data_IF_914025653455
#
_entry.id   IF_914025653455
#
_cell.length_a   1.000
_cell.length_b   1.000
_cell.length_c   1.000
_cell.angle_alpha   90.00
_cell.angle_beta   90.00
_cell.angle_gamma   90.00
#
_symmetry.space_group_name_H-M   'P 1'
#
loop_
_entity.id
_entity.type
_entity.pdbx_description
1 polymer ?
#
# COMPACT_ATOMS: atom_id res chain seq x y z
N UNK A 1 -49.43 -1.59 23.76
CA UNK A 1 -48.96 -0.25 24.00
C UNK A 1 -47.93 -0.05 24.61
N UNK A 2 -46.52 0.46 23.84
CA UNK A 2 -45.25 0.82 24.58
C UNK A 2 -44.80 -0.56 24.95
N UNK A 3 -43.32 -0.69 24.26
CA UNK A 3 -42.41 -1.53 24.21
C UNK A 3 -41.28 -0.73 25.17
N UNK A 4 -40.05 -1.71 25.54
CA UNK A 4 -39.22 -1.62 26.33
C UNK A 4 -38.22 -0.47 25.81
N UNK A 5 -37.38 -0.29 26.36
CA UNK A 5 -36.38 1.06 25.86
C UNK A 5 -34.72 0.74 25.67
N UNK A 6 -34.34 0.30 24.93
CA UNK A 6 -33.21 0.40 24.89
C UNK A 6 -32.13 1.62 25.13
N UNK A 7 -31.15 1.47 26.00
CA UNK A 7 -30.17 2.91 26.51
C UNK A 7 -29.14 2.00 25.66
N UNK A 8 -28.89 3.13 24.72
CA UNK A 8 -27.55 3.25 23.61
C UNK A 8 -26.69 4.27 25.04
N UNK A 9 -25.47 3.83 25.32
CA UNK A 9 -24.15 4.66 25.98
C UNK A 9 -23.78 5.45 25.16
N UNK A 10 -23.72 6.81 24.88
CA UNK A 10 -23.06 7.40 24.06
C UNK A 10 -21.53 7.96 23.96
N UNK A 11 -20.70 6.76 24.49
CA UNK A 11 -19.26 6.89 24.99
C UNK A 11 -18.54 6.37 23.46
N UNK A 12 -18.97 6.07 22.61
CA UNK A 12 -18.05 5.81 21.44
C UNK A 12 -18.43 6.62 20.22
N UNK A 13 -17.37 7.65 20.87
CA UNK A 13 -17.38 8.93 19.67
C UNK A 13 -16.66 8.35 18.44
N UNK A 14 -17.75 7.73 17.60
CA UNK A 14 -17.01 7.56 16.27
C UNK A 14 -17.15 8.29 15.29
N UNK A 15 -17.97 9.90 15.44
CA UNK A 15 -18.03 10.94 14.83
C UNK A 15 -17.05 11.99 14.37
N UNK A 16 -15.72 11.93 14.58
CA UNK A 16 -14.41 12.16 14.19
C UNK A 16 -14.11 11.11 13.09
N UNK A 17 -14.46 10.53 12.47
CA UNK A 17 -13.97 9.52 11.06
C UNK A 17 -14.56 9.98 9.78
N UNK A 18 -15.70 11.03 9.83
CA UNK A 18 -16.91 10.96 8.70
C UNK A 18 -17.04 12.68 7.94
N UNK A 19 -15.46 12.75 8.05
CA UNK A 19 -15.84 14.82 7.74
C UNK A 19 -14.88 14.64 6.71
N UNK A 20 -13.92 14.13 5.99
CA UNK A 20 -13.07 14.30 4.79
C UNK A 20 -14.33 13.41 3.83
N UNK A 21 -14.36 14.16 2.87
CA UNK A 21 -15.55 14.03 1.92
C UNK A 21 -14.53 13.16 0.74
N UNK A 22 -14.80 11.88 0.86
CA UNK A 22 -14.77 10.88 -0.07
C UNK A 22 -15.84 10.52 -1.34
N UNK A 23 -15.29 11.88 -1.89
CA UNK A 23 -16.15 12.65 -3.13
C UNK A 23 -16.35 11.89 -3.92
N UNK A 24 -15.03 11.04 -4.22
CA UNK A 24 -15.24 9.92 -5.72
C UNK A 24 -15.52 8.46 -5.20
N UNK A 25 -16.75 8.28 -4.29
CA UNK A 25 -17.67 7.32 -4.42
C UNK A 25 -17.93 6.23 -5.72
N UNK A 26 -16.40 5.47 -6.01
CA UNK A 26 -16.55 4.60 -7.52
C UNK A 26 -15.50 5.31 -8.12
N UNK A 27 -14.23 5.19 -7.34
CA UNK A 27 -12.89 5.35 -8.50
C UNK A 27 -12.47 3.95 -7.86
N UNK A 28 -12.01 3.01 -8.84
CA UNK A 28 -11.18 1.90 -8.70
C UNK A 28 -9.74 2.37 -8.47
N UNK A 29 -8.83 1.88 -7.35
CA UNK A 29 -7.77 2.48 -6.94
C UNK A 29 -6.97 1.05 -8.16
N UNK A 30 -5.77 1.17 -8.71
CA UNK A 30 -5.03 -0.08 -9.41
C UNK A 30 -4.58 -0.96 -8.04
N UNK A 31 -4.59 -2.29 -8.39
CA UNK A 31 -4.36 -2.90 -7.52
C UNK A 31 -2.57 -2.59 -7.11
N UNK A 32 -1.82 -1.97 -6.23
CA UNK A 32 -0.80 -2.09 -5.84
C UNK A 32 -0.05 -3.20 -5.30
N UNK A 33 0.98 -3.29 -5.34
CA UNK A 33 1.82 -4.67 -4.54
C UNK A 33 2.24 -4.06 -3.15
N UNK A 34 2.13 -5.01 -1.94
CA UNK A 34 3.08 -5.23 -0.99
C UNK A 34 3.66 -5.93 -0.65
N UNK A 35 4.72 -5.30 -0.01
CA UNK A 35 5.90 -6.38 0.06
C UNK A 35 6.26 -6.28 1.87
N UNK A 36 6.45 -6.99 2.57
CA UNK A 36 6.87 -7.09 3.95
C UNK A 36 8.36 -7.77 4.19
N UNK A 37 9.43 -6.80 4.93
CA UNK A 37 10.39 -7.60 5.18
C UNK A 37 11.22 -7.21 6.71
N UNK A 38 11.81 -8.04 6.88
CA UNK A 38 12.63 -8.19 8.16
C UNK A 38 13.39 -6.29 8.00
N UNK A 39 13.27 -5.71 8.96
CA UNK A 39 13.47 -4.53 8.98
C UNK A 39 15.46 -4.65 9.79
N UNK A 40 15.81 -5.98 10.12
CA UNK A 40 17.38 -5.83 9.78
C UNK A 40 17.85 -6.57 9.06
N UNK A 41 17.44 -7.43 8.22
CA UNK A 41 18.34 -8.17 7.53
C UNK A 41 17.41 -7.80 5.72
N UNK A 42 16.28 -7.05 5.74
CA UNK A 42 15.77 -6.66 4.29
C UNK A 42 15.40 -7.59 3.92
N UNK A 43 15.07 -8.68 3.95
CA UNK A 43 14.67 -10.25 3.63
C UNK A 43 12.97 -10.37 3.64
N UNK A 44 12.46 -10.34 2.37
CA UNK A 44 11.00 -9.79 2.03
C UNK A 44 10.35 -11.41 3.38
N UNK A 45 9.44 -11.17 3.66
CA UNK A 45 8.62 -12.66 4.43
C UNK A 45 7.22 -12.71 4.51
N UNK A 46 6.86 -11.52 3.65
CA UNK A 46 5.28 -11.56 3.00
C UNK A 46 4.99 -10.60 2.12
N UNK A 47 3.89 -11.02 1.68
CA UNK A 47 3.37 -9.39 0.72
C UNK A 47 1.79 -10.03 -0.13
N UNK A 48 1.42 -8.86 -0.54
CA UNK A 48 0.52 -8.65 -1.31
C UNK A 48 0.04 -8.69 -2.86
N UNK A 49 -0.85 -8.66 -3.71
CA UNK A 49 -0.73 -8.16 -4.56
C UNK A 49 -0.28 -9.68 -5.81
N UNK A 50 -0.52 -8.82 -6.86
CA UNK A 50 -0.03 -9.91 -8.18
C UNK A 50 1.51 -10.21 -8.13
N UNK A 51 2.30 -10.92 -6.86
CA UNK A 51 3.73 -10.42 -7.08
C UNK A 51 4.57 -11.45 -7.66
N UNK A 52 3.78 -12.41 -8.14
CA UNK A 52 4.54 -14.06 -8.84
C UNK A 52 4.41 -13.59 -9.98
N UNK A 53 3.24 -12.63 -10.72
CA UNK A 53 3.55 -12.09 -12.03
C UNK A 53 4.67 -11.19 -12.50
N UNK A 54 5.09 -10.49 -11.17
CA UNK A 54 6.08 -9.22 -11.17
C UNK A 54 7.78 -9.78 -11.12
N UNK A 55 7.51 -10.77 -10.23
CA UNK A 55 9.30 -11.64 -9.87
C UNK A 55 9.16 -13.14 -9.88
N UNK A 56 7.96 -14.11 -10.23
CA UNK A 56 7.78 -15.33 -10.59
C UNK A 56 7.79 -16.00 -8.80
N UNK A 57 8.26 -16.93 -8.25
CA UNK A 57 8.31 -17.51 -7.23
C UNK A 57 9.13 -16.80 -6.33
N UNK A 58 10.15 -16.58 -6.82
CA UNK A 58 11.46 -15.91 -5.80
C UNK A 58 11.41 -14.48 -5.29
N UNK A 59 10.61 -13.53 -5.01
CA UNK A 59 10.20 -12.69 -4.30
C UNK A 59 10.59 -13.35 -2.78
N UNK A 60 9.66 -14.03 -2.44
CA UNK A 60 9.72 -14.39 -1.08
C UNK A 60 11.37 -15.27 -0.38
N UNK A 61 11.52 -14.36 0.29
CA UNK A 61 12.99 -14.70 1.04
C UNK A 61 13.99 -14.13 -0.03
N UNK A 62 13.87 -13.08 -0.80
CA UNK A 62 14.83 -12.38 -1.71
C UNK A 62 14.90 -10.85 -0.60
N UNK A 63 16.50 -10.56 -0.85
CA UNK A 63 16.48 -9.10 -0.84
C UNK A 63 15.78 -7.79 -0.97
N UNK A 64 14.97 -7.12 -0.48
CA UNK A 64 14.41 -6.13 -0.93
C UNK A 64 15.05 -4.79 -1.71
N UNK A 65 16.19 -4.46 -1.42
CA UNK A 65 17.61 -3.88 -2.58
C UNK A 65 18.04 -4.50 -3.85
N UNK A 66 17.76 -5.87 -3.92
CA UNK A 66 17.90 -6.29 -4.49
C UNK A 66 16.40 -6.71 -5.72
N UNK A 67 15.41 -6.81 -5.29
CA UNK A 67 14.31 -6.77 -5.63
C UNK A 67 13.80 -5.15 -6.14
N UNK A 68 14.53 -4.01 -5.53
CA UNK A 68 13.96 -2.83 -6.31
C UNK A 68 15.17 -2.52 -6.74
N UNK A 69 16.09 -2.92 -6.99
CA UNK A 69 17.29 -2.50 -7.40
C UNK A 69 17.71 -1.29 -7.16
N UNK A 70 17.90 -0.91 -5.34
CA UNK A 70 18.48 0.42 -4.70
C UNK A 70 18.83 -0.17 -3.73
N UNK A 71 19.94 0.40 -3.13
CA UNK A 71 20.40 0.34 -1.55
C UNK A 71 19.53 0.88 -0.51
N UNK A 72 18.43 0.03 -0.20
CA UNK A 72 17.57 0.34 0.91
C UNK A 72 17.82 0.87 2.39
N UNK A 73 19.31 0.03 2.86
CA UNK A 73 19.94 0.71 4.20
C UNK A 73 20.08 2.01 3.85
N UNK A 74 21.17 2.06 2.59
CA UNK A 74 21.72 3.76 2.90
C UNK A 74 20.53 4.66 2.13
N UNK A 75 19.41 4.34 1.62
CA UNK A 75 17.91 5.03 1.96
C UNK A 75 17.61 5.76 2.94
N UNK A 76 17.60 4.39 4.21
CA UNK A 76 17.04 4.63 5.40
C UNK A 76 18.12 5.94 6.13
N UNK A 77 20.05 5.42 6.11
CA UNK A 77 20.79 6.32 7.00
C UNK A 77 20.50 7.50 6.85
N UNK A 78 20.26 7.87 4.75
CA UNK A 78 20.25 9.56 4.54
C UNK A 78 18.35 10.04 4.89
N UNK A 79 17.97 9.52 4.62
CA UNK A 79 16.24 10.00 4.77
C UNK A 79 15.97 10.94 6.25
N UNK A 80 15.73 12.04 5.87
CA UNK A 80 15.24 12.45 7.20
C UNK A 80 13.95 12.01 7.20
N UNK A 81 13.46 11.47 8.03
CA UNK A 81 12.26 10.74 8.11
C UNK A 81 10.93 11.57 8.42
N UNK A 82 10.23 11.27 6.76
CA UNK A 82 8.85 11.87 7.00
C UNK A 82 7.99 12.06 7.71
N UNK A 83 6.67 12.96 8.14
CA UNK A 83 5.78 12.43 9.17
C UNK A 83 5.90 10.68 9.06
N UNK A 84 5.30 10.27 10.19
CA UNK A 84 5.15 8.70 10.21
C UNK A 84 6.94 7.74 9.81
N UNK A 85 8.24 8.50 9.46
CA UNK A 85 8.79 7.38 8.92
C UNK A 85 8.80 7.07 7.88
N UNK A 86 8.08 7.26 7.02
CA UNK A 86 8.00 6.86 5.25
C UNK A 86 8.96 7.38 4.67
N UNK A 87 10.11 6.66 3.87
CA UNK A 87 10.74 6.86 3.04
C UNK A 87 10.84 6.40 1.79
N UNK A 88 10.39 7.72 1.05
CA UNK A 88 10.39 7.59 -0.61
C UNK A 88 11.76 7.00 -1.00
N UNK A 89 11.43 5.56 -2.42
CA UNK A 89 12.47 5.31 -2.97
C UNK A 89 12.62 5.89 -4.40
N UNK A 90 13.14 5.20 -5.08
CA UNK A 90 13.30 5.75 -6.59
C UNK A 90 12.35 4.89 -7.35
N UNK A 91 11.41 5.29 -8.60
CA UNK A 91 10.11 4.57 -9.08
C UNK A 91 11.24 3.15 -9.51
N UNK A 92 10.20 2.23 -9.91
CA UNK A 92 11.07 0.66 -10.30
C UNK A 92 10.29 0.69 -11.51
N UNK A 93 10.87 -0.17 -12.62
CA UNK A 93 9.88 -0.60 -13.80
C UNK A 93 9.85 -2.37 -13.48
N UNK A 94 8.55 -2.41 -13.35
CA UNK A 94 8.62 -4.03 -13.25
C UNK A 94 7.70 -4.57 -14.11
N UNK A 95 7.75 -5.51 -15.12
CA UNK A 95 7.03 -6.45 -16.05
C UNK A 95 6.08 -5.26 -16.83
N UNK A 96 6.93 -4.00 -17.28
CA UNK A 96 7.17 -3.05 -18.05
C UNK A 96 6.16 -1.87 -17.52
N UNK A 97 5.63 -1.85 -16.37
CA UNK A 97 4.76 -0.65 -15.47
C UNK A 97 5.93 -0.30 -14.32
N UNK A 98 6.08 1.22 -14.76
CA UNK A 98 6.90 2.02 -13.77
C UNK A 98 5.73 1.96 -12.41
N UNK A 99 6.59 1.71 -11.65
CA UNK A 99 5.67 1.92 -10.05
C UNK A 99 6.30 2.84 -9.21
N UNK A 100 5.74 3.81 -8.63
CA UNK A 100 6.38 4.50 -7.34
C UNK A 100 6.59 3.48 -5.92
N UNK A 101 7.49 4.03 -4.93
CA UNK A 101 7.63 2.97 -3.99
C UNK A 101 8.05 3.96 -3.13
N UNK A 102 6.87 3.15 -1.89
CA UNK A 102 6.59 4.29 -0.39
C UNK A 102 7.38 3.19 0.60
N UNK A 103 8.45 3.26 1.42
CA UNK A 103 8.89 2.36 2.19
C UNK A 103 8.70 3.07 3.67
N UNK A 104 7.71 2.12 4.88
CA UNK A 104 7.72 2.90 6.09
C UNK A 104 8.29 1.40 6.78
N UNK A 105 8.96 2.27 7.73
CA UNK A 105 9.13 1.76 9.27
C UNK A 105 7.94 1.07 10.05
N UNK A 106 7.61 0.20 10.47
CA UNK A 106 6.72 -0.67 11.51
C UNK A 106 7.66 -1.75 12.45
N UNK A 107 8.64 -1.03 13.34
CA UNK A 107 9.12 -1.94 14.22
C UNK A 107 10.37 -2.53 13.41
N UNK A 108 9.95 -3.86 13.65
CA UNK A 108 10.81 -4.78 13.11
C UNK A 108 10.76 -5.52 11.83
N UNK A 109 10.13 -4.64 10.98
CA UNK A 109 9.40 -4.49 10.08
C UNK A 109 9.28 -3.36 9.06
N UNK A 110 9.99 -3.95 7.18
CA UNK A 110 9.81 -2.78 6.48
C UNK A 110 8.52 -3.04 5.75
N UNK A 111 7.37 -2.16 5.47
CA UNK A 111 6.23 -2.73 4.93
C UNK A 111 6.15 -1.63 3.27
N UNK A 112 6.66 -2.24 2.50
CA UNK A 112 6.80 -1.80 1.16
C UNK A 112 5.73 -1.66 0.32
N UNK A 113 5.05 -0.37 -0.35
CA UNK A 113 4.11 -0.14 -1.49
C UNK A 113 4.60 -0.35 -2.25
N UNK A 114 4.28 -0.33 -3.60
CA UNK A 114 4.32 -0.22 -5.09
C UNK A 114 3.04 0.11 -5.70
N UNK A 115 2.99 0.93 -6.30
CA UNK A 115 1.69 1.75 -7.04
C UNK A 115 1.92 2.44 -8.69
N UNK A 116 0.69 1.55 -9.27
CA UNK A 116 1.50 2.72 -11.09
C UNK A 116 1.58 3.68 -10.99
N UNK A 117 3.10 4.60 -11.11
CA UNK A 117 2.97 6.24 -11.09
C UNK A 117 2.23 6.72 -12.08
N UNK A 118 1.44 7.43 -11.74
CA UNK A 118 0.25 8.57 -12.66
C UNK A 118 -1.03 7.85 -12.85
N UNK A 119 -1.40 6.71 -11.98
CA UNK A 119 -2.75 6.29 -12.26
C UNK A 119 -3.59 7.17 -11.80
N UNK A 120 -4.15 7.87 -12.67
CA UNK A 120 -5.86 8.11 -12.75
C UNK A 120 -6.72 7.56 -11.66
N UNK A 121 -7.14 7.71 -10.92
CA UNK A 121 -8.20 6.56 -10.56
C UNK A 121 -9.21 6.51 -11.76
N UNK A 122 -9.49 5.44 -12.19
CA UNK A 122 -10.39 4.98 -13.08
C UNK A 122 -11.96 4.96 -12.28
N UNK A 123 -12.90 5.14 -12.90
CA UNK A 123 -14.30 5.63 -12.70
C UNK A 123 -15.16 4.26 -12.71
N UNK A 124 -15.62 3.81 -11.31
CA UNK A 124 -16.13 1.94 -11.15
C UNK A 124 -16.80 2.07 -12.87
N UNK A 125 -17.59 2.76 -13.00
CA UNK A 125 -18.21 2.91 -14.04
C UNK A 125 -17.60 2.70 -15.72
N UNK A 126 -16.46 2.87 -15.60
CA UNK A 126 -15.32 2.58 -16.78
C UNK A 126 -14.55 1.55 -16.51
N UNK A 127 -14.18 0.77 -15.68
CA UNK A 127 -13.65 -0.50 -15.31
C UNK A 127 -14.94 -1.29 -15.56
N UNK A 128 -16.59 -1.45 -15.13
CA UNK A 128 -17.64 -2.44 -15.59
C UNK A 128 -16.93 -2.56 -16.74
N UNK A 129 -16.97 -1.18 -17.82
CA UNK A 129 -17.49 -1.18 -19.34
C UNK A 129 -16.45 -2.11 -19.89
N UNK A 130 -14.61 -1.87 -19.69
CA UNK A 130 -13.90 -2.92 -19.91
C UNK A 130 -13.85 -4.51 -19.80
N UNK A 131 -14.61 -4.81 -18.67
CA UNK A 131 -15.38 -6.55 -18.47
C UNK A 131 -16.06 -6.90 -19.19
N UNK A 132 -17.48 -6.17 -20.24
CA UNK A 132 -18.04 -6.46 -20.55
C UNK A 132 -18.23 -6.45 -22.29
N UNK A 133 -16.51 -6.41 -22.80
CA UNK A 133 -16.68 -6.21 -23.92
C UNK A 133 -15.60 -7.71 -24.47
#
# INVERSE_FOLDING_TARGET
MASHGITTDPALDITACDREPIHIPGSIQPHGLLLIADARTGTVVAGAGDLEARWGDAWQGASLSDLLAQDIAALFAQAEAGPGGTVVAKPVDLAGERLDVAIHRAGERLLVELEPAGATPMGATEALALLSG
#
